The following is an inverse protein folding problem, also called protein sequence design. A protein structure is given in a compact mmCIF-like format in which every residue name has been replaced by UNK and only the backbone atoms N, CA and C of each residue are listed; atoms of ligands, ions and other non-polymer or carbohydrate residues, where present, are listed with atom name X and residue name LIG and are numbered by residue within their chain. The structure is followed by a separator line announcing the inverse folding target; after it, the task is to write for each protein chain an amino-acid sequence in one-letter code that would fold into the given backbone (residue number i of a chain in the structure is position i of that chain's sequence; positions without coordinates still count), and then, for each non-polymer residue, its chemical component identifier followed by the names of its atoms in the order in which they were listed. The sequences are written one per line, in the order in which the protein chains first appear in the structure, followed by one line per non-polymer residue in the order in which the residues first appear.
data_IF_838607900142
#
_entry.id   IF_838607900142
#
_cell.length_a   1.000
_cell.length_b   1.000
_cell.length_c   1.000
_cell.angle_alpha   90.00
_cell.angle_beta   90.00
_cell.angle_gamma   90.00
#
_symmetry.space_group_name_H-M   'P 1'
#
loop_
_entity.id
_entity.type
_entity.pdbx_description
1 polymer ?
#
# COMPACT_ATOMS: atom_id res chain seq x y z
N UNK A 1 -4.68 -38.10 -10.86
CA UNK A 1 -2.68 -38.19 -10.11
C UNK A 1 -2.12 -39.14 -10.27
N UNK A 2 -3.11 -40.04 -9.50
CA UNK A 2 -2.04 -41.69 -9.76
C UNK A 2 -1.83 -41.73 -10.99
N UNK A 3 -1.92 -42.15 -11.97
CA UNK A 3 -1.63 -42.51 -13.43
C UNK A 3 -0.23 -41.72 -14.20
N UNK A 4 0.56 -40.25 -13.94
CA UNK A 4 0.99 -39.43 -13.99
C UNK A 4 2.52 -39.60 -12.87
N UNK A 5 2.21 -40.64 -12.11
CA UNK A 5 3.32 -41.36 -11.33
C UNK A 5 4.54 -42.33 -11.92
N UNK A 6 3.75 -43.21 -12.77
CA UNK A 6 5.11 -44.40 -12.83
C UNK A 6 5.07 -43.78 -14.32
N UNK A 7 5.45 -43.07 -15.12
CA UNK A 7 5.69 -42.29 -16.21
C UNK A 7 6.71 -41.72 -15.86
N UNK A 8 7.45 -40.98 -14.65
CA UNK A 8 8.08 -40.25 -14.04
C UNK A 8 9.72 -41.55 -14.13
N UNK A 9 10.48 -41.18 -15.42
CA UNK A 9 11.92 -41.73 -14.86
C UNK A 9 12.67 -41.52 -13.47
N UNK A 10 13.11 -42.60 -13.37
CA UNK A 10 13.95 -42.84 -11.96
C UNK A 10 14.48 -41.83 -11.84
N UNK A 11 13.95 -40.96 -10.99
CA UNK A 11 14.80 -39.49 -10.09
C UNK A 11 16.20 -40.08 -9.89
N UNK A 12 16.87 -38.80 -10.51
CA UNK A 12 18.27 -39.19 -9.74
C UNK A 12 18.26 -38.26 -8.56
N UNK A 13 18.01 -39.00 -7.64
CA UNK A 13 18.02 -38.69 -6.09
C UNK A 13 19.36 -37.84 -5.89
N UNK A 14 20.24 -37.85 -6.98
CA UNK A 14 21.58 -37.24 -6.09
C UNK A 14 21.23 -35.30 -6.36
N UNK A 15 20.60 -34.82 -7.03
CA UNK A 15 19.89 -33.80 -8.06
C UNK A 15 18.80 -33.43 -7.82
N UNK A 16 17.95 -33.24 -6.70
CA UNK A 16 16.45 -33.38 -6.24
C UNK A 16 16.47 -31.65 -7.49
N UNK A 17 17.03 -31.01 -7.09
CA UNK A 17 16.79 -29.85 -7.60
C UNK A 17 16.64 -29.71 -9.39
N UNK A 18 17.24 -30.24 -10.23
CA UNK A 18 17.36 -30.27 -11.64
C UNK A 18 16.35 -31.65 -11.82
N UNK A 19 15.23 -32.27 -11.49
CA UNK A 19 14.29 -32.81 -11.08
C UNK A 19 13.00 -32.56 -11.23
N UNK A 20 13.12 -31.09 -10.83
CA UNK A 20 11.71 -30.84 -10.77
C UNK A 20 11.43 -29.88 -11.83
N UNK A 21 9.77 -30.22 -12.32
CA UNK A 21 9.52 -29.53 -13.35
C UNK A 21 9.28 -28.11 -13.91
N UNK A 22 9.52 -27.23 -14.55
CA UNK A 22 9.85 -26.27 -14.88
C UNK A 22 8.40 -25.40 -14.19
N UNK A 23 7.23 -25.87 -14.41
CA UNK A 23 5.33 -25.48 -13.95
C UNK A 23 5.77 -25.17 -12.54
N UNK A 24 6.32 -26.34 -11.43
CA UNK A 24 6.47 -26.37 -10.09
C UNK A 24 7.16 -25.29 -9.68
N UNK A 25 8.29 -25.59 -10.41
CA UNK A 25 9.69 -23.94 -9.88
C UNK A 25 9.00 -23.10 -10.25
N UNK A 26 8.54 -22.26 -11.38
CA UNK A 26 7.68 -21.26 -11.34
C UNK A 26 6.37 -20.99 -10.01
N UNK A 27 5.97 -21.73 -9.79
CA UNK A 27 4.64 -21.47 -8.74
C UNK A 27 5.39 -21.84 -7.46
N UNK A 28 6.90 -22.81 -7.38
CA UNK A 28 7.94 -21.98 -5.87
C UNK A 28 8.18 -20.58 -6.00
N UNK A 29 8.34 -20.59 -6.98
CA UNK A 29 9.45 -19.12 -7.48
C UNK A 29 8.14 -17.89 -7.18
N UNK A 30 7.06 -18.26 -7.39
CA UNK A 30 6.33 -16.88 -7.04
C UNK A 30 5.94 -17.07 -5.74
N UNK A 31 5.65 -18.13 -5.33
CA UNK A 31 5.33 -18.44 -3.67
C UNK A 31 6.55 -17.70 -2.67
N UNK A 32 7.58 -17.84 -3.46
CA UNK A 32 8.62 -17.34 -2.63
C UNK A 32 8.92 -15.67 -2.61
N UNK A 33 8.51 -15.29 -3.67
CA UNK A 33 8.27 -14.25 -4.05
C UNK A 33 7.20 -13.34 -3.13
N UNK A 34 5.89 -14.09 -3.85
CA UNK A 34 4.98 -13.52 -3.03
C UNK A 34 4.99 -13.44 -1.46
N UNK A 35 5.15 -14.27 -0.90
CA UNK A 35 5.36 -14.40 0.96
C UNK A 35 5.87 -13.39 1.26
N UNK A 36 7.29 -12.92 0.89
CA UNK A 36 8.18 -11.41 1.10
C UNK A 36 7.37 -10.48 0.49
N UNK A 37 5.97 -10.31 -0.23
CA UNK A 37 5.74 -9.02 -0.84
C UNK A 37 4.06 -8.66 0.17
N UNK A 38 3.51 -9.86 0.51
CA UNK A 38 2.17 -9.96 1.35
C UNK A 38 2.19 -9.97 2.56
N UNK A 39 3.14 -9.48 3.09
CA UNK A 39 3.80 -8.80 4.94
C UNK A 39 2.80 -7.47 4.62
N UNK A 40 1.89 -8.41 5.66
CA UNK A 40 0.18 -7.64 5.80
C UNK A 40 0.19 -6.22 6.34
N UNK A 41 0.81 -5.66 6.51
CA UNK A 41 0.98 -4.29 6.35
C UNK A 41 -0.31 -3.77 6.06
N UNK A 42 -0.79 -3.32 6.98
CA UNK A 42 -1.77 -2.00 6.32
C UNK A 42 -1.98 -0.60 6.01
N UNK A 43 -0.47 -0.48 5.83
CA UNK A 43 0.09 1.13 5.94
C UNK A 43 0.74 0.79 4.08
N UNK A 44 0.47 -0.04 3.31
CA UNK A 44 1.29 -0.42 2.11
C UNK A 44 2.48 -1.03 2.25
N UNK A 45 3.13 -1.52 1.40
CA UNK A 45 4.16 -2.30 0.83
C UNK A 45 5.19 -1.91 2.23
N UNK A 46 6.21 -2.72 3.00
CA UNK A 46 7.21 -2.29 3.74
C UNK A 46 8.56 -2.21 2.29
N UNK A 47 9.20 -1.24 2.77
CA UNK A 47 10.66 -1.18 1.98
C UNK A 47 11.36 -2.33 1.82
N UNK A 48 11.17 -2.65 3.20
CA UNK A 48 12.43 -3.65 4.05
C UNK A 48 11.90 -5.09 2.91
N UNK A 49 10.78 -5.16 2.71
CA UNK A 49 9.58 -6.46 2.14
C UNK A 49 10.60 -6.47 0.35
N UNK A 50 9.99 -5.29 -0.12
CA UNK A 50 10.32 -4.69 -1.33
C UNK A 50 12.34 -5.35 -1.76
N UNK A 51 13.00 -4.79 -1.04
CA UNK A 51 14.33 -5.39 -1.04
C UNK A 51 14.74 -6.80 -0.87
N UNK A 52 13.91 -7.51 0.05
CA UNK A 52 13.94 -8.99 0.13
C UNK A 52 13.32 -9.77 -1.02
N UNK A 53 11.88 -9.09 -1.76
CA UNK A 53 11.59 -9.70 -2.89
C UNK A 53 12.75 -9.32 -3.84
N UNK A 54 13.46 -8.49 -4.27
CA UNK A 54 14.13 -8.28 -5.14
C UNK A 54 15.47 -9.08 -5.17
N UNK A 55 15.79 -9.58 -3.77
CA UNK A 55 16.94 -10.47 -3.56
C UNK A 55 16.39 -11.53 -3.85
N UNK A 56 15.31 -12.49 -3.66
CA UNK A 56 14.62 -13.44 -3.96
C UNK A 56 14.81 -13.99 -4.86
N UNK A 57 14.56 -13.21 -6.12
CA UNK A 57 14.38 -13.62 -7.74
C UNK A 57 15.98 -14.01 -7.79
N UNK A 58 16.93 -12.77 -7.43
CA UNK A 58 18.50 -13.43 -7.86
C UNK A 58 19.12 -14.69 -6.95
N UNK A 59 18.61 -14.76 -5.90
CA UNK A 59 18.68 -15.92 -5.01
C UNK A 59 18.58 -17.37 -5.91
N UNK A 60 16.64 -17.53 -6.36
CA UNK A 60 16.83 -18.59 -6.92
C UNK A 60 17.04 -18.59 -8.60
N UNK A 61 17.66 -17.70 -8.66
CA UNK A 61 17.95 -17.72 -10.31
C UNK A 61 19.94 -17.96 -9.68
N UNK A 62 20.29 -17.79 -9.03
CA UNK A 62 21.54 -18.47 -8.59
C UNK A 62 21.63 -19.61 -7.88
N UNK A 63 20.61 -20.32 -8.06
CA UNK A 63 20.80 -21.83 -7.45
C UNK A 63 21.51 -22.74 -8.33
N UNK A 64 20.92 -23.20 -9.59
CA UNK A 64 21.56 -24.16 -10.33
C UNK A 64 21.06 -23.34 -12.05
N UNK A 65 22.09 -24.05 -13.42
CA UNK A 65 21.52 -23.18 -14.09
C UNK A 65 19.34 -23.86 -14.77
N UNK A 66 19.30 -24.43 -14.23
CA UNK A 66 18.01 -24.57 -14.64
C UNK A 66 17.12 -23.80 -13.62
N UNK A 67 17.03 -23.87 -12.84
CA UNK A 67 16.69 -22.58 -12.10
C UNK A 67 16.90 -20.95 -12.12
N UNK A 68 17.90 -20.60 -12.73
CA UNK A 68 17.97 -20.03 -13.92
C UNK A 68 17.34 -19.98 -14.61
N UNK A 69 17.11 -20.32 -15.69
CA UNK A 69 16.15 -20.61 -17.01
C UNK A 69 14.75 -20.20 -16.68
N UNK A 70 14.35 -21.48 -15.59
CA UNK A 70 13.13 -20.99 -14.89
C UNK A 70 12.70 -19.39 -14.37
N UNK A 71 13.84 -19.26 -13.82
CA UNK A 71 13.72 -17.59 -13.51
C UNK A 71 13.68 -16.68 -14.31
N UNK A 72 14.22 -16.78 -15.16
CA UNK A 72 15.09 -15.81 -16.41
C UNK A 72 13.41 -15.66 -17.39
N UNK A 73 12.89 -17.16 -17.74
CA UNK A 73 11.68 -17.36 -18.25
C UNK A 73 10.49 -17.00 -17.83
N UNK A 74 9.91 -17.03 -16.69
CA UNK A 74 8.93 -16.68 -15.80
C UNK A 74 8.87 -15.05 -15.57
N UNK A 75 7.98 -14.28 -16.45
CA UNK A 75 8.28 -12.59 -16.86
C UNK A 75 7.61 -12.24 -15.31
N UNK A 76 6.20 -12.46 -14.81
CA UNK A 76 5.60 -12.45 -13.34
C UNK A 76 6.52 -12.11 -12.31
N UNK A 77 7.78 -13.08 -12.37
CA UNK A 77 8.94 -13.06 -11.31
C UNK A 77 9.30 -11.55 -11.13
N UNK A 78 9.26 -10.73 -12.27
CA UNK A 78 9.96 -9.57 -13.01
C UNK A 78 9.19 -8.52 -12.78
N UNK A 79 7.83 -8.99 -12.75
CA UNK A 79 6.62 -7.64 -12.91
C UNK A 79 7.08 -6.28 -11.60
N UNK A 80 7.02 -6.64 -10.19
CA UNK A 80 7.39 -5.98 -9.66
C UNK A 80 8.47 -5.55 -9.28
N UNK A 81 8.97 -3.88 -9.84
CA UNK A 81 10.14 -3.42 -9.90
C UNK A 81 10.65 -2.65 -8.91
N UNK A 82 11.39 -2.21 -7.68
CA UNK A 82 11.86 -1.25 -7.23
C UNK A 82 12.67 -0.55 -7.00
N UNK A 83 12.40 0.67 -6.98
CA UNK A 83 13.57 1.80 -7.67
C UNK A 83 13.44 2.66 -6.32
N UNK A 84 14.88 2.43 -5.63
CA UNK A 84 15.18 2.97 -4.49
C UNK A 84 15.80 4.59 -5.00
N UNK A 85 14.92 5.73 -4.34
CA UNK A 85 15.35 6.91 -5.01
C UNK A 85 16.38 7.38 -3.79
N UNK A 86 17.00 6.68 -3.03
CA UNK A 86 18.12 7.54 -2.00
C UNK A 86 19.15 7.44 -2.12
N UNK A 87 19.62 6.53 -3.97
CA UNK A 87 21.11 5.85 -4.37
C UNK A 87 20.95 6.82 -5.23
N UNK A 88 21.99 7.82 -5.31
CA UNK A 88 22.43 8.76 -5.94
C UNK A 88 22.84 7.77 -7.82
N UNK A 89 22.85 6.47 -7.65
CA UNK A 89 22.92 6.04 -8.98
C UNK A 89 22.18 5.02 -8.83
N UNK A 90 20.64 5.68 -9.45
CA UNK A 90 19.87 4.41 -10.38
C UNK A 90 20.88 3.66 -10.93
N UNK A 91 20.28 1.99 -10.91
CA UNK A 91 21.05 1.13 -11.73
C UNK A 91 20.40 1.02 -12.90
N UNK A 92 20.39 1.97 -14.18
CA UNK A 92 19.70 2.08 -15.15
C UNK A 92 19.38 1.30 -15.58
N UNK A 93 20.65 -0.03 -15.70
CA UNK A 93 20.62 -0.80 -16.89
C UNK A 93 19.97 -2.40 -15.96
N UNK A 94 19.84 -1.91 -14.69
CA UNK A 94 19.22 -3.51 -13.84
C UNK A 94 17.90 -2.95 -13.81
N UNK A 95 17.60 -1.60 -13.83
CA UNK A 95 16.27 -1.40 -14.13
C UNK A 95 15.82 -1.74 -15.75
N UNK A 96 16.57 -1.46 -16.52
CA UNK A 96 15.83 -1.78 -17.79
C UNK A 96 16.00 -3.62 -18.21
N UNK A 97 17.09 -4.13 -17.18
CA UNK A 97 17.09 -5.52 -17.47
C UNK A 97 15.61 -5.92 -16.58
N UNK A 98 15.13 -5.63 -15.68
CA UNK A 98 14.11 -5.74 -14.69
C UNK A 98 12.78 -6.04 -15.75
N UNK A 99 12.88 -4.73 -16.17
CA UNK A 99 12.05 -4.46 -16.92
C UNK A 99 11.62 -5.35 -18.71
N UNK A 100 12.99 -5.36 -19.35
CA UNK A 100 12.86 -6.16 -20.25
C UNK A 100 12.47 -7.87 -19.88
N UNK A 101 12.53 -7.94 -18.95
CA UNK A 101 12.18 -9.74 -18.06
C UNK A 101 10.91 -9.47 -17.63
N UNK A 102 10.49 -8.65 -17.58
CA UNK A 102 8.83 -8.73 -16.77
C UNK A 102 8.07 -8.65 -18.53
N UNK A 103 8.19 -8.44 -19.41
CA UNK A 103 7.57 -8.61 -21.31
C UNK A 103 6.35 -8.44 -21.12
N UNK A 104 5.34 -8.83 -21.09
CA UNK A 104 3.82 -7.92 -21.34
C UNK A 104 3.22 -8.37 -19.79
N UNK A 105 3.71 -8.76 -18.69
CA UNK A 105 3.45 -9.40 -17.26
C UNK A 105 2.76 -7.84 -17.19
N UNK A 106 1.77 -7.20 -16.48
CA UNK A 106 1.21 -6.48 -15.87
C UNK A 106 2.25 -5.98 -14.54
N UNK A 107 2.76 -4.74 -14.81
CA UNK A 107 3.84 -4.25 -13.82
C UNK A 107 3.50 -3.65 -12.95
N UNK A 108 4.22 -3.56 -11.70
CA UNK A 108 3.91 -2.79 -10.22
C UNK A 108 5.19 -2.40 -10.02
N UNK A 109 5.23 -1.26 -10.15
CA UNK A 109 6.52 -0.17 -10.18
C UNK A 109 6.65 0.46 -9.08
N UNK A 110 7.36 0.50 -7.84
CA UNK A 110 7.95 1.31 -6.92
C UNK A 110 8.65 2.04 -6.86
N UNK A 111 8.57 3.50 -6.38
CA UNK A 111 9.72 4.23 -6.15
C UNK A 111 9.74 5.02 -4.71
N UNK A 112 10.80 4.72 -4.18
CA UNK A 112 10.49 4.91 -2.70
C UNK A 112 11.90 5.59 -2.10
N UNK A 113 11.46 6.40 -1.19
CA UNK A 113 13.00 6.70 -0.48
C UNK A 113 13.19 6.32 0.53
N UNK A 114 14.57 5.21 0.78
CA UNK A 114 14.93 3.94 1.40
C UNK A 114 15.02 4.69 3.19
N UNK A 115 14.12 4.75 4.05
CA UNK A 115 14.62 5.26 5.58
C UNK A 115 16.14 4.61 5.71
N UNK A 116 16.62 5.22 6.50
CA UNK A 116 18.22 5.19 7.26
C UNK A 116 18.95 5.68 5.55
N UNK A 117 18.74 5.79 4.54
CA UNK A 117 19.98 6.50 3.63
C UNK A 117 20.13 7.94 3.99
N UNK A 118 20.29 8.31 5.21
CA UNK A 118 20.34 9.88 5.75
C UNK A 118 21.66 10.05 5.47
N UNK A 119 22.48 9.61 4.33
CA UNK A 119 23.97 9.75 3.32
C UNK A 119 22.98 11.32 2.58
N UNK A 120 23.26 12.32 2.56
CA UNK A 120 23.03 13.36 1.72
C UNK A 120 24.19 12.86 1.07
N UNK A 121 24.44 13.07 -0.18
CA UNK A 121 25.40 12.69 -1.15
C UNK A 121 26.53 13.50 -0.50
N UNK A 122 28.09 12.93 -0.13
CA UNK A 122 28.71 13.28 0.16
C UNK A 122 29.55 14.68 -0.90
N UNK A 123 29.12 15.90 -0.55
CA UNK A 123 29.80 16.64 -1.64
C UNK A 123 31.02 16.52 -2.06
N UNK A 124 30.91 16.68 -3.52
CA UNK A 124 31.77 16.35 -4.26
C UNK A 124 32.06 14.64 -5.14
N UNK A 125 30.87 13.83 -4.55
CA UNK A 125 30.75 12.78 -5.47
C UNK A 125 29.54 12.99 -7.13
N UNK A 126 30.88 13.43 -8.05
CA UNK A 126 30.41 12.98 -9.30
C UNK A 126 29.73 12.34 -9.38
N UNK A 127 28.12 12.76 -9.86
CA UNK A 127 27.26 11.72 -10.40
C UNK A 127 27.26 11.10 -11.62
N UNK A 128 27.75 10.53 -12.42
CA UNK A 128 28.19 10.64 -13.75
C UNK A 128 26.93 10.00 -14.57
N UNK A 129 25.36 9.92 -13.81
CA UNK A 129 24.68 9.28 -14.55
C UNK A 129 22.95 8.92 -13.85
N UNK A 130 22.68 10.81 -13.20
CA UNK A 130 21.54 10.32 -12.55
C UNK A 130 20.64 10.19 -13.58
N UNK A 131 19.36 9.40 -13.47
CA UNK A 131 18.76 9.39 -14.00
C UNK A 131 17.55 10.12 -12.88
N UNK A 132 17.34 11.48 -13.89
CA UNK A 132 16.34 12.06 -13.37
C UNK A 132 14.65 12.02 -12.86
N UNK A 133 13.82 12.02 -11.98
CA UNK A 133 12.54 12.03 -11.99
C UNK A 133 12.00 12.18 -13.18
N UNK A 134 12.07 13.23 -13.88
CA UNK A 134 11.61 13.09 -15.59
C UNK A 134 11.71 11.66 -16.31
N UNK A 135 13.03 11.26 -16.54
CA UNK A 135 13.41 10.16 -17.26
C UNK A 135 13.01 8.83 -16.60
N UNK A 136 12.23 9.01 -15.67
CA UNK A 136 11.78 7.85 -15.16
C UNK A 136 10.40 7.83 -15.50
N UNK A 137 9.70 8.82 -14.88
CA UNK A 137 8.48 8.97 -15.22
C UNK A 137 8.36 8.88 -17.00
N UNK A 138 8.85 9.40 -17.77
CA UNK A 138 8.83 9.46 -19.16
C UNK A 138 8.78 7.26 -19.84
N UNK A 139 10.17 6.35 -18.97
CA UNK A 139 10.16 5.14 -18.85
C UNK A 139 8.72 4.66 -18.71
N UNK A 140 8.29 5.39 -17.46
CA UNK A 140 6.90 4.78 -16.61
C UNK A 140 5.70 5.07 -17.57
N UNK A 141 5.29 6.20 -18.27
CA UNK A 141 4.51 6.41 -19.19
C UNK A 141 4.47 5.66 -20.46
N UNK A 142 5.43 5.43 -20.91
CA UNK A 142 5.68 4.14 -21.82
C UNK A 142 5.69 2.86 -21.69
N UNK A 143 5.26 2.82 -20.46
CA UNK A 143 4.92 1.22 -20.46
C UNK A 143 3.21 0.85 -20.35
N UNK A 144 2.63 0.69 -21.65
CA UNK A 144 1.57 0.39 -21.43
C UNK A 144 0.78 -0.78 -20.53
N UNK A 145 1.33 -1.67 -20.00
CA UNK A 145 1.28 -3.01 -18.73
C UNK A 145 1.30 -2.33 -17.37
N UNK A 146 1.40 -1.06 -17.25
CA UNK A 146 1.16 -0.14 -15.71
C UNK A 146 0.29 -1.09 -15.40
N UNK A 147 0.32 -1.89 -14.35
CA UNK A 147 -0.48 -1.65 -13.19
C UNK A 147 -0.89 -1.35 -12.05
N UNK A 148 0.12 -0.68 -11.10
CA UNK A 148 0.21 -0.32 -9.93
C UNK A 148 1.80 0.95 -10.29
N UNK A 149 1.32 2.13 -9.50
CA UNK A 149 2.76 2.97 -9.94
C UNK A 149 2.45 3.52 -8.07
N UNK A 150 3.24 3.05 -7.13
CA UNK A 150 3.81 3.77 -6.30
C UNK A 150 4.79 4.87 -6.41
N UNK A 151 4.86 6.40 -6.31
CA UNK A 151 6.09 6.85 -5.93
C UNK A 151 5.95 7.60 -4.47
N UNK A 152 7.06 7.19 -3.92
CA UNK A 152 7.03 8.36 -2.48
C UNK A 152 8.65 8.78 -2.58
N UNK A 153 8.63 10.18 -2.37
CA UNK A 153 9.94 10.95 -1.94
C UNK A 153 9.52 12.10 -1.12
N UNK A 154 10.59 12.01 -0.45
CA UNK A 154 10.89 13.40 0.31
C UNK A 154 11.30 14.24 -0.45
N UNK A 155 11.58 14.18 -1.88
CA UNK A 155 12.28 15.67 -2.23
C UNK A 155 11.54 16.15 -3.01
N UNK A 156 11.51 17.49 -3.70
CA UNK A 156 10.34 18.18 -4.46
C UNK A 156 10.91 17.39 -5.48
N UNK A 157 9.40 17.24 -6.23
CA UNK A 157 9.19 16.60 -7.44
C UNK A 157 10.01 17.48 -8.94
N UNK A 158 10.18 17.36 -9.88
CA UNK A 158 10.46 17.98 -11.02
C UNK A 158 9.57 19.51 -10.72
N UNK A 159 9.92 20.46 -10.87
CA UNK A 159 9.53 21.65 -10.99
C UNK A 159 9.07 21.23 -12.08
N UNK A 160 9.28 21.26 -13.59
CA UNK A 160 8.71 21.43 -14.67
C UNK A 160 7.76 20.43 -14.86
N UNK A 161 6.38 21.30 -15.59
CA UNK A 161 5.14 20.45 -15.06
C UNK A 161 5.13 19.00 -16.36
N UNK A 162 5.25 17.98 -16.53
CA UNK A 162 4.71 16.66 -17.30
C UNK A 162 4.04 17.19 -18.45
N UNK A 163 3.50 17.66 -18.83
CA UNK A 163 2.36 18.36 -19.22
C UNK A 163 2.52 18.00 -20.86
N UNK A 164 1.87 16.77 -21.36
CA UNK A 164 1.94 16.47 -22.99
C UNK A 164 2.14 15.37 -23.03
N UNK A 165 2.83 14.61 -22.02
CA UNK A 165 3.92 13.38 -22.10
C UNK A 165 3.52 11.94 -21.58
N UNK A 166 2.09 11.88 -21.60
CA UNK A 166 1.16 10.76 -20.61
C UNK A 166 0.60 9.94 -21.83
N UNK A 167 1.06 8.89 -22.36
CA UNK A 167 0.40 8.19 -22.70
C UNK A 167 -0.75 7.36 -21.97
N UNK A 168 -1.72 6.81 -23.09
CA UNK A 168 -3.20 6.20 -21.80
C UNK A 168 -2.70 5.27 -21.35
N UNK A 169 -2.81 5.10 -19.78
CA UNK A 169 -2.17 3.58 -18.97
C UNK A 169 -3.49 2.95 -18.67
N UNK A 170 -4.52 2.13 -19.99
CA UNK A 170 -5.48 1.35 -19.67
C UNK A 170 -5.15 -0.21 -18.80
N UNK A 171 -4.28 -0.10 -18.30
CA UNK A 171 -3.73 -1.47 -17.09
C UNK A 171 -3.85 -0.63 -15.85
N UNK A 172 -3.90 1.16 -15.64
CA UNK A 172 -3.04 1.29 -14.24
C UNK A 172 -4.48 0.93 -13.03
N UNK A 173 -4.59 0.34 -12.04
CA UNK A 173 -5.55 -0.06 -11.12
C UNK A 173 -4.95 0.47 -9.83
N UNK A 174 -3.74 1.06 -9.69
CA UNK A 174 -3.75 1.65 -8.13
C UNK A 174 -2.66 2.49 -8.46
N UNK A 175 -3.06 3.62 -8.51
CA UNK A 175 -2.05 4.88 -7.97
C UNK A 175 -1.42 5.33 -6.89
N UNK A 176 -0.31 5.81 -6.05
CA UNK A 176 0.01 6.13 -5.03
C UNK A 176 0.94 7.04 -5.42
N UNK A 177 0.51 8.67 -4.96
CA UNK A 177 1.69 9.95 -4.98
C UNK A 177 2.10 10.37 -3.70
N UNK A 178 3.06 10.08 -3.15
CA UNK A 178 3.47 10.43 -1.71
C UNK A 178 5.43 11.41 -1.72
N UNK A 179 4.86 12.46 -1.32
CA UNK A 179 5.93 13.36 -1.14
C UNK A 179 5.70 15.32 -1.52
N UNK A 180 6.50 15.89 -1.59
CA UNK A 180 6.43 17.19 -2.28
C UNK A 180 6.29 17.28 -3.37
N UNK A 181 5.32 16.55 -4.27
CA UNK A 181 4.71 16.12 -5.87
C UNK A 181 4.40 17.41 -5.49
N UNK A 182 3.85 18.52 -6.62
CA UNK A 182 3.50 19.56 -7.13
C UNK A 182 2.24 18.70 -7.68
N UNK A 183 1.11 18.34 -7.26
CA UNK A 183 -0.04 17.75 -7.87
C UNK A 183 -0.55 18.21 -8.86
N UNK A 184 0.03 19.49 -9.41
CA UNK A 184 -0.49 20.43 -10.44
C UNK A 184 0.41 20.10 -11.72
N UNK A 185 1.79 19.63 -11.31
CA UNK A 185 2.67 18.51 -12.43
C UNK A 185 2.02 17.57 -13.17
N UNK A 186 0.72 17.05 -12.18
CA UNK A 186 0.64 15.32 -13.06
C UNK A 186 -0.65 15.92 -13.37
N UNK A 187 -0.94 16.27 -14.94
CA UNK A 187 -1.92 15.62 -15.63
C UNK A 187 -2.01 14.83 -15.39
N UNK A 188 -3.47 14.12 -15.25
CA UNK A 188 -3.67 13.00 -14.16
C UNK A 188 -3.94 11.99 -16.04
N UNK A 189 -2.74 10.70 -15.83
CA UNK A 189 -2.79 10.02 -16.67
C UNK A 189 -5.14 9.72 -17.11
N UNK A 190 -4.86 9.38 -18.19
CA UNK A 190 -6.21 8.34 -18.86
C UNK A 190 -5.76 7.06 -18.64
N UNK A 191 -6.45 6.85 -17.39
CA UNK A 191 -6.82 6.20 -16.19
C UNK A 191 -7.86 5.22 -16.21
N UNK A 192 -8.21 4.51 -17.20
CA UNK A 192 -9.96 4.54 -16.99
C UNK A 192 -9.89 3.69 -16.26
N UNK A 193 -9.33 2.27 -15.61
CA UNK A 193 -9.64 1.60 -14.64
C UNK A 193 -8.82 1.62 -13.41
N UNK A 194 -8.86 2.76 -13.45
CA UNK A 194 -7.79 3.21 -11.84
C UNK A 194 -8.87 3.04 -10.93
N UNK A 195 -8.70 2.07 -10.32
CA UNK A 195 -9.35 1.75 -8.48
C UNK A 195 -8.85 2.70 -7.33
N UNK A 196 -7.87 2.58 -7.30
CA UNK A 196 -7.07 2.85 -5.78
C UNK A 196 -6.23 4.07 -6.34
N UNK A 197 -6.68 5.47 -5.50
CA UNK A 197 -6.44 6.47 -5.78
C UNK A 197 -5.65 7.05 -4.38
N UNK A 198 -4.07 7.51 -4.33
CA UNK A 198 -3.81 7.61 -2.77
C UNK A 198 -2.96 9.12 -3.48
N UNK A 199 -2.90 9.86 -2.54
CA UNK A 199 -2.37 11.22 -2.57
C UNK A 199 -2.23 11.94 -1.20
N UNK A 200 -0.59 11.20 -0.94
CA UNK A 200 -0.33 12.04 0.33
C UNK A 200 0.92 12.63 0.57
N UNK A 201 0.91 14.08 1.18
CA UNK A 201 1.67 14.85 1.03
C UNK A 201 2.90 15.03 2.43
N UNK A 202 4.26 15.09 2.05
CA UNK A 202 4.96 15.10 3.37
C UNK A 202 5.88 16.32 3.34
N UNK A 203 5.31 17.23 3.68
CA UNK A 203 6.00 18.44 3.81
C UNK A 203 6.06 18.55 5.69
N UNK A 204 7.58 18.71 5.69
CA UNK A 204 8.33 18.72 7.19
C UNK A 204 8.21 20.53 7.44
N UNK A 205 8.04 21.49 7.26
CA UNK A 205 7.71 23.17 7.38
C UNK A 205 5.67 23.51 7.86
N UNK A 206 5.83 23.42 8.83
CA UNK A 206 4.46 24.14 8.51
C UNK A 206 4.20 25.42 7.97
N UNK A 207 5.36 26.35 8.09
CA UNK A 207 5.22 27.51 7.39
C UNK A 207 4.99 27.86 5.87
N UNK A 208 5.62 26.86 5.12
CA UNK A 208 5.38 26.25 3.86
C UNK A 208 4.05 25.52 3.48
N UNK A 209 2.99 25.41 4.53
CA UNK A 209 1.87 25.37 4.03
C UNK A 209 1.33 25.77 2.41
N UNK A 210 1.83 25.36 1.46
CA UNK A 210 1.09 25.73 0.56
C UNK A 210 -0.30 25.26 0.79
N UNK A 211 -1.60 26.07 0.20
CA UNK A 211 -2.60 25.57 0.20
C UNK A 211 -2.64 23.75 -1.32
N UNK A 212 -3.30 23.71 -0.23
CA UNK A 212 -2.89 21.84 -0.79
C UNK A 212 -3.45 22.33 -2.30
N UNK A 213 -2.72 22.30 -3.45
CA UNK A 213 -2.49 22.55 -4.46
C UNK A 213 -3.16 21.46 -5.37
N UNK A 214 -4.70 20.64 -5.25
CA UNK A 214 -5.32 19.93 -5.72
C UNK A 214 -5.33 20.65 -6.94
N UNK A 215 -4.36 20.19 -8.11
CA UNK A 215 -4.43 20.02 -9.56
C UNK A 215 -6.43 20.27 -9.77
N UNK A 216 -7.20 21.06 -10.41
CA UNK A 216 -8.55 20.85 -10.01
C UNK A 216 -9.01 19.23 -10.50
N UNK A 217 -9.73 19.14 -9.68
CA UNK A 217 -9.95 17.91 -9.25
C UNK A 217 -11.23 17.44 -9.85
N UNK A 218 -12.03 18.63 -10.08
CA UNK A 218 -13.19 18.61 -11.10
C UNK A 218 -13.20 18.34 -12.23
N UNK A 219 -11.88 18.04 -13.27
CA UNK A 219 -11.74 17.71 -14.50
C UNK A 219 -11.41 16.31 -14.97
N UNK A 220 -11.34 15.36 -13.41
CA UNK A 220 -10.73 14.22 -13.52
C UNK A 220 -11.94 13.26 -13.02
N UNK A 221 -12.19 12.10 -14.17
CA UNK A 221 -13.05 11.61 -13.72
C UNK A 221 -12.32 9.97 -13.99
N UNK A 222 -12.75 9.19 -12.83
CA UNK A 222 -12.66 7.87 -12.66
C UNK A 222 -13.33 7.23 -12.48
N UNK A 223 -14.15 5.87 -13.36
CA UNK A 223 -15.15 5.63 -13.44
C UNK A 223 -14.96 4.60 -12.58
N UNK A 224 -14.06 3.62 -12.21
CA UNK A 224 -14.05 2.74 -11.67
C UNK A 224 -13.20 2.73 -10.28
N UNK A 225 -12.79 3.99 -9.95
CA UNK A 225 -12.52 4.43 -8.60
C UNK A 225 -13.40 3.79 -7.33
N UNK A 226 -12.53 2.85 -6.44
CA UNK A 226 -12.99 2.67 -5.45
C UNK A 226 -12.71 2.84 -3.87
N UNK A 227 -11.21 3.81 -4.08
CA UNK A 227 -10.36 3.86 -2.87
C UNK A 227 -10.15 5.22 -2.92
N UNK A 228 -10.23 6.09 -1.89
CA UNK A 228 -9.42 7.26 -2.49
C UNK A 228 -8.95 7.47 -0.69
N UNK A 229 -7.52 7.36 -0.72
CA UNK A 229 -6.74 8.39 0.51
C UNK A 229 -6.44 9.72 0.41
N UNK A 230 -6.47 10.55 0.63
CA UNK A 230 -6.22 11.73 0.43
C UNK A 230 -5.27 12.23 1.68
N UNK A 231 -3.74 12.29 2.20
CA UNK A 231 -3.26 12.75 3.66
C UNK A 231 -2.49 13.44 3.22
N UNK A 232 -1.56 13.86 4.41
CA UNK A 232 -0.08 14.53 4.88
C UNK A 232 0.50 14.25 6.51
N UNK A 233 1.53 14.62 6.37
CA UNK A 233 1.80 14.50 7.80
C UNK A 233 1.58 15.78 8.38
N UNK A 234 1.26 16.50 7.66
CA UNK A 234 0.65 17.91 9.12
C UNK A 234 -0.30 17.87 9.28
N UNK A 235 -0.82 17.75 10.80
CA UNK A 235 -2.00 18.57 11.36
C UNK A 235 -2.61 19.97 11.06
N UNK A 236 -1.77 20.62 10.28
CA UNK A 236 -2.00 21.61 9.54
C UNK A 236 -2.44 21.75 8.38
N UNK A 237 -3.33 20.47 7.45
CA UNK A 237 -3.35 20.63 5.74
C UNK A 237 -5.02 21.31 5.26
N UNK A 238 -5.06 22.23 5.75
CA UNK A 238 -6.51 22.95 5.32
C UNK A 238 -6.70 22.43 3.93
N UNK A 239 -7.72 21.03 4.07
CA UNK A 239 -8.38 21.01 2.77
C UNK A 239 -9.17 21.89 1.57
N UNK A 240 -8.44 22.16 0.97
CA UNK A 240 -9.73 22.76 -0.37
C UNK A 240 -10.89 21.51 -0.25
N UNK A 241 -11.89 21.87 0.84
CA UNK A 241 -13.21 20.88 0.59
C UNK A 241 -14.02 21.25 -0.77
N UNK A 242 -13.74 21.97 -1.31
CA UNK A 242 -14.73 22.35 -2.42
C UNK A 242 -14.40 21.75 -3.20
N UNK A 243 -12.99 21.89 -3.49
CA UNK A 243 -12.39 20.48 -4.65
C UNK A 243 -12.73 19.29 -4.62
N UNK A 244 -12.37 19.06 -3.29
CA UNK A 244 -13.02 17.33 -3.08
C UNK A 244 -14.27 17.00 -2.85
N UNK A 245 -15.12 18.15 -2.60
CA UNK A 245 -16.53 17.75 -2.51
C UNK A 245 -17.24 17.27 -4.38
N UNK A 246 -16.20 18.46 -5.28
CA UNK A 246 -16.43 18.98 -6.68
C UNK A 246 -16.15 17.35 -7.20
N UNK A 247 -14.78 16.48 -6.52
CA UNK A 247 -14.55 15.27 -7.04
C UNK A 247 -14.89 14.34 -6.41
N UNK A 248 -15.91 14.04 -5.42
CA UNK A 248 -16.78 13.09 -4.75
C UNK A 248 -17.72 13.04 -5.15
N UNK A 249 -18.34 14.43 -5.76
CA UNK A 249 -19.86 14.06 -6.40
C UNK A 249 -19.71 13.65 -7.62
N UNK A 250 -18.37 13.54 -8.58
CA UNK A 250 -18.96 12.67 -9.78
C UNK A 250 -17.99 11.26 -9.56
N UNK A 251 -17.75 11.10 -8.73
CA UNK A 251 -17.00 9.34 -8.35
C UNK A 251 -18.19 8.77 -7.10
N UNK A 252 -19.01 7.49 -8.19
CA UNK A 252 -20.57 7.26 -7.17
C UNK A 252 -19.96 5.76 -6.92
N UNK A 253 -18.87 5.86 -7.59
CA UNK A 253 -18.23 4.27 -7.39
C UNK A 253 -17.39 4.19 -5.91
N UNK A 254 -16.99 4.97 -5.22
CA UNK A 254 -16.64 4.83 -4.25
C UNK A 254 -16.35 4.34 -2.62
N UNK A 255 -15.82 2.86 -2.56
CA UNK A 255 -16.19 2.43 -1.15
C UNK A 255 -15.58 2.74 -0.04
N UNK A 256 -14.11 3.19 -0.54
CA UNK A 256 -13.66 3.88 0.29
C UNK A 256 -12.88 4.92 0.64
N UNK A 257 -13.25 5.87 1.51
CA UNK A 257 -12.51 7.21 1.97
C UNK A 257 -11.56 7.55 3.07
N UNK A 258 -10.74 8.15 2.71
CA UNK A 258 -9.77 8.53 3.70
C UNK A 258 -8.91 9.73 3.66
N UNK A 259 -9.20 10.41 4.61
CA UNK A 259 -8.50 12.16 4.83
C UNK A 259 -7.48 12.18 5.94
N UNK A 260 -6.77 12.99 5.74
CA UNK A 260 -5.47 13.12 6.82
C UNK A 260 -5.90 14.18 7.79
N UNK A 261 -7.33 14.77 7.36
CA UNK A 261 -7.74 16.15 8.10
C UNK A 261 -8.88 16.18 8.89
N UNK A 262 -9.55 17.24 9.15
CA UNK A 262 -10.84 17.12 9.76
C UNK A 262 -11.39 17.64 8.40
N UNK A 263 -13.10 16.33 8.73
CA UNK A 263 -14.11 16.31 7.57
C UNK A 263 -14.75 17.27 8.20
N UNK A 264 -15.08 18.69 7.38
CA UNK A 264 -16.38 19.39 7.97
C UNK A 264 -17.72 19.17 7.42
N UNK A 265 -18.71 19.75 7.96
CA UNK A 265 -20.09 19.49 7.43
C UNK A 265 -20.79 19.60 6.37
N UNK A 266 -19.74 19.92 5.27
CA UNK A 266 -20.17 20.53 4.16
C UNK A 266 -19.88 19.11 3.14
N UNK A 267 -18.84 18.28 3.33
CA UNK A 267 -18.07 16.86 3.03
C UNK A 267 -18.67 16.16 3.82
N UNK A 268 -19.09 16.05 4.96
CA UNK A 268 -19.90 15.28 5.30
C UNK A 268 -21.47 14.61 5.11
N UNK A 269 -21.53 16.08 4.68
CA UNK A 269 -22.87 15.84 3.61
C UNK A 269 -22.98 15.21 2.48
N UNK A 270 -21.97 15.42 1.70
CA UNK A 270 -21.69 14.87 0.19
C UNK A 270 -21.19 13.42 0.36
N UNK A 271 -20.44 12.67 1.79
CA UNK A 271 -19.78 11.60 2.10
C UNK A 271 -21.13 10.65 2.40
N UNK A 272 -22.25 11.28 2.85
CA UNK A 272 -23.76 10.85 3.45
C UNK A 272 -24.28 10.38 2.19
N UNK A 273 -24.13 11.12 1.04
CA UNK A 273 -24.83 11.25 0.17
C UNK A 273 -24.51 10.07 -1.14
N UNK A 274 -23.14 9.83 -0.63
CA UNK A 274 -22.88 8.56 -1.72
C UNK A 274 -23.12 7.43 -1.60
N UNK A 275 -23.54 6.67 -2.52
CA UNK A 275 -24.64 5.44 -2.20
C UNK A 275 -23.55 4.38 -1.86
N UNK A 276 -21.92 4.20 -2.72
CA UNK A 276 -21.61 3.28 -2.87
C UNK A 276 -20.14 2.86 -1.40
N UNK A 277 -20.30 4.02 -0.71
CA UNK A 277 -19.38 4.43 0.36
C UNK A 277 -19.55 3.22 1.66
N UNK A 278 -18.45 2.87 2.16
CA UNK A 278 -18.64 1.78 3.14
C UNK A 278 -17.90 2.18 4.43
N UNK A 279 -16.67 2.79 3.99
CA UNK A 279 -15.92 3.09 4.73
C UNK A 279 -15.23 4.68 4.86
N UNK A 280 -14.88 5.37 6.22
CA UNK A 280 -14.49 6.72 6.21
C UNK A 280 -13.24 6.59 7.12
N UNK A 281 -12.32 7.21 6.64
CA UNK A 281 -11.11 7.66 8.06
C UNK A 281 -11.07 8.87 7.85
N UNK A 282 -11.17 9.27 9.09
CA UNK A 282 -10.77 10.74 9.38
C UNK A 282 -9.07 10.38 10.01
N UNK A 283 -8.28 11.33 10.27
CA UNK A 283 -7.47 11.84 10.90
C UNK A 283 -7.75 13.26 11.56
N UNK A 284 -8.49 13.21 12.74
CA UNK A 284 -8.98 14.91 13.05
C UNK A 284 -9.71 14.39 14.78
N UNK A 285 -9.94 15.81 15.16
CA UNK A 285 -10.49 15.87 16.46
C UNK A 285 -11.53 15.69 16.22
N UNK A 286 -12.33 14.51 16.29
CA UNK A 286 -14.23 13.96 16.38
C UNK A 286 -14.90 14.88 17.35
N UNK A 287 -14.75 15.99 17.52
CA UNK A 287 -15.19 16.84 18.27
C UNK A 287 -16.36 17.20 17.78
N UNK A 288 -16.60 17.12 16.85
CA UNK A 288 -18.32 18.13 16.12
C UNK A 288 -19.42 16.80 16.18
N UNK A 289 -20.30 17.62 17.20
CA UNK A 289 -21.82 16.30 16.83
C UNK A 289 -22.34 15.69 15.37
N UNK A 290 -22.29 16.43 14.50
CA UNK A 290 -22.49 16.54 13.05
C UNK A 290 -22.26 14.42 12.85
N UNK A 291 -20.89 14.61 12.71
CA UNK A 291 -20.06 12.99 12.41
C UNK A 291 -21.08 11.79 13.00
N UNK A 292 -20.78 12.33 14.73
CA UNK A 292 -21.46 11.34 15.30
C UNK A 292 -23.06 10.48 15.20
N UNK A 293 -23.31 11.72 14.65
CA UNK A 293 -24.95 10.89 14.15
C UNK A 293 -24.83 10.35 12.77
N UNK A 294 -24.18 10.22 11.73
CA UNK A 294 -23.94 10.05 10.93
C UNK A 294 -23.06 8.76 10.78
N UNK A 295 -21.68 8.44 11.77
CA UNK A 295 -20.87 7.13 11.80
C UNK A 295 -22.50 6.01 12.38
N UNK A 296 -23.37 6.06 12.96
CA UNK A 296 -24.38 5.46 13.78
C UNK A 296 -25.47 4.49 12.74
N UNK A 297 -25.30 4.99 11.41
CA UNK A 297 -26.35 4.38 10.24
C UNK A 297 -25.78 3.72 9.51
N UNK A 298 -24.53 3.99 8.64
CA UNK A 298 -24.14 3.40 7.49
C UNK A 298 -22.47 3.05 7.55
N UNK A 299 -21.43 3.80 7.93
CA UNK A 299 -20.04 3.50 8.01
C UNK A 299 -19.69 3.49 9.34
N UNK A 300 -18.55 2.72 9.37
CA UNK A 300 -17.75 1.94 9.80
C UNK A 300 -16.54 3.44 10.14
N UNK A 301 -16.39 4.07 11.21
CA UNK A 301 -15.77 4.95 11.32
C UNK A 301 -14.33 4.61 12.19
N UNK A 302 -13.43 4.32 11.08
CA UNK A 302 -12.41 4.22 12.12
C UNK A 302 -10.86 5.46 12.18
N UNK A 303 -11.12 5.88 13.65
CA UNK A 303 -10.04 6.24 13.96
C UNK A 303 -8.34 5.78 13.55
N UNK A 304 -7.71 7.10 12.76
CA UNK A 304 -6.95 6.58 12.05
C UNK A 304 -5.40 6.87 13.38
N UNK A 305 -4.72 5.35 13.75
CA UNK A 305 -3.57 5.78 14.31
C UNK A 305 -2.46 5.62 13.14
N UNK A 306 -1.61 6.46 12.66
CA UNK A 306 -0.70 6.25 11.38
C UNK A 306 0.73 5.87 12.60
N UNK A 307 1.30 4.93 12.21
CA UNK A 307 2.49 3.97 12.89
C UNK A 307 3.26 4.37 12.37
N UNK A 308 3.57 4.86 11.00
CA UNK A 308 4.76 5.36 9.92
C UNK A 308 5.52 6.07 10.84
N UNK A 309 5.33 7.07 11.98
CA UNK A 309 5.97 8.00 12.74
C UNK A 309 5.86 7.72 13.97
N UNK A 310 5.63 6.26 14.51
CA UNK A 310 5.73 5.97 16.22
C UNK A 310 7.17 4.82 16.30
N UNK A 311 7.60 4.73 15.58
CA UNK A 311 9.50 4.36 16.05
C UNK A 311 9.58 4.99 16.90
N UNK A 312 9.78 6.53 17.47
CA UNK A 312 10.09 6.81 18.54
C UNK A 312 9.20 7.32 19.98
N UNK A 313 8.43 6.81 19.84
CA UNK A 313 7.64 7.32 21.30
C UNK A 313 6.26 6.49 21.81
N UNK A 314 7.19 5.43 22.25
CA UNK A 314 6.04 3.75 22.50
C UNK A 314 6.11 4.36 23.93
N UNK A 315 4.99 4.81 24.14
CA UNK A 315 3.89 4.56 25.52
C UNK A 315 2.11 5.30 25.43
N UNK A 316 1.34 4.71 26.05
CA UNK A 316 -0.15 4.87 25.59
C UNK A 316 -0.79 4.67 24.18
N UNK A 317 -1.14 3.04 23.79
CA UNK A 317 -2.77 3.11 23.79
C UNK A 317 -4.18 4.14 24.17
N UNK A 318 -4.85 4.55 23.23
CA UNK A 318 -5.78 4.75 23.66
C UNK A 318 -7.05 4.05 24.19
N UNK A 319 -7.03 3.87 25.65
CA UNK A 319 -8.73 3.34 26.79
C UNK A 319 -9.87 3.35 25.97
N UNK A 320 -10.27 4.26 25.21
CA UNK A 320 -11.71 4.57 24.63
C UNK A 320 -11.84 3.37 23.79
N UNK A 321 -11.01 3.24 22.78
CA UNK A 321 -10.87 2.16 21.33
C UNK A 321 -11.62 0.64 22.16
N UNK A 322 -11.11 0.31 23.24
CA UNK A 322 -11.19 -0.99 23.45
C UNK A 322 -12.44 -1.22 24.41
N UNK A 323 -12.91 -0.73 25.04
CA UNK A 323 -14.52 -0.08 25.99
C UNK A 323 -15.51 -0.25 24.74
N UNK A 324 -15.15 0.35 23.76
CA UNK A 324 -16.19 0.10 22.45
C UNK A 324 -16.57 -1.42 21.57
N UNK A 325 -15.58 -1.85 21.27
CA UNK A 325 -15.19 -3.07 21.42
C UNK A 325 -15.72 -4.27 22.00
N UNK A 326 -15.52 -4.28 23.23
CA UNK A 326 -16.25 -5.25 24.27
C UNK A 326 -17.34 -5.02 24.72
N UNK A 327 -18.49 -4.07 23.97
CA UNK A 327 -19.97 -4.09 23.53
C UNK A 327 -20.76 -3.80 22.61
N UNK A 328 -19.95 -4.75 21.76
CA UNK A 328 -20.53 -4.77 20.11
C UNK A 328 -19.79 -6.36 19.62
N UNK A 329 -20.67 -7.06 19.77
CA UNK A 329 -19.70 -8.74 19.82
C UNK A 329 -19.64 -9.16 17.79
N UNK A 330 -20.25 -8.01 16.99
CA UNK A 330 -20.15 -8.27 15.57
C UNK A 330 -18.60 -7.38 15.30
N UNK A 331 -18.03 -5.70 15.27
CA UNK A 331 -17.18 -4.92 15.49
C UNK A 331 -16.31 -6.01 16.30
N UNK A 332 -16.23 -6.59 17.45
CA UNK A 332 -15.31 -7.84 17.71
C UNK A 332 -15.71 -9.41 17.02
N UNK A 333 -15.75 -9.52 16.66
CA UNK A 333 -16.28 -10.58 15.81
C UNK A 333 -15.13 -10.11 13.96
N UNK A 334 -15.41 -9.13 13.53
CA UNK A 334 -15.18 -8.51 12.56
C UNK A 334 -13.59 -8.28 12.88
N UNK A 335 -13.10 -7.44 14.04
CA UNK A 335 -11.44 -7.24 14.93
C UNK A 335 -11.41 -8.36 14.65
N UNK A 336 -11.93 -9.86 15.38
CA UNK A 336 -11.35 -10.81 15.15
C UNK A 336 -10.82 -11.31 13.41
N UNK A 337 -11.84 -11.30 13.12
CA UNK A 337 -11.72 -11.37 11.36
C UNK A 337 -9.87 -10.46 10.69
N UNK A 338 -9.55 -9.78 11.02
CA UNK A 338 -9.12 -8.47 10.44
C UNK A 338 -7.70 -9.28 11.70
N UNK A 339 -7.93 -9.90 13.02
CA UNK A 339 -6.44 -9.67 13.69
C UNK A 339 -5.82 -11.39 14.07
N UNK A 340 -7.06 -12.37 14.10
CA UNK A 340 -6.74 -13.79 14.78
C UNK A 340 -6.48 -14.48 13.18
N UNK A 341 -6.02 -14.18 12.16
CA UNK A 341 -5.46 -14.39 10.63
C UNK A 341 -3.96 -13.83 10.90
N UNK A 342 -3.30 -13.26 11.62
CA UNK A 342 -2.32 -12.53 12.11
C UNK A 342 -1.09 -13.08 13.15
N UNK A 343 -0.44 -14.01 12.87
CA UNK A 343 0.50 -14.57 13.82
C UNK A 343 2.02 -13.41 14.49
N UNK A 344 1.97 -11.99 14.28
CA UNK A 344 2.81 -11.20 14.86
C UNK A 344 2.92 -10.25 15.92
N UNK A 345 2.57 -10.84 17.13
CA UNK A 345 1.95 -9.67 17.95
C UNK A 345 2.50 -10.26 19.29
N UNK A 346 3.68 -11.59 19.03
CA UNK A 346 3.98 -11.98 20.41
C UNK A 346 4.96 -11.14 20.43
N UNK A 347 5.69 -10.50 19.99
CA UNK A 347 7.31 -10.14 19.97
C UNK A 347 7.14 -8.39 20.96
N UNK A 348 6.54 -7.54 21.09
CA UNK A 348 7.11 -6.43 21.13
C UNK A 348 5.67 -5.80 22.03
N UNK A 349 4.94 -6.40 22.43
CA UNK A 349 4.09 -6.52 24.03
C UNK A 349 4.19 -7.31 24.98
N UNK A 350 5.05 -6.95 25.93
CA UNK A 350 5.09 -7.80 27.03
C UNK A 350 4.05 -8.88 27.24
N UNK A 351 4.57 -10.16 27.21
CA UNK A 351 4.18 -11.54 27.50
C UNK A 351 2.43 -11.72 28.63
N UNK A 352 2.91 -10.70 29.72
CA UNK A 352 1.45 -10.71 30.47
C UNK A 352 0.62 -10.18 30.10
N UNK A 353 0.49 -9.13 28.98
CA UNK A 353 -0.54 -7.92 28.64
C UNK A 353 -1.06 -8.91 27.37
N UNK A 354 -0.85 -9.77 27.13
CA UNK A 354 -1.52 -10.78 26.15
C UNK A 354 -2.07 -12.08 26.84
N UNK A 355 -1.82 -12.60 27.82
CA UNK A 355 -1.98 -13.62 29.18
C UNK A 355 -3.16 -12.80 29.62
N UNK A 356 -2.84 -11.80 30.07
CA UNK A 356 -4.44 -11.01 30.97
C UNK A 356 -5.71 -11.08 29.72
N UNK A 357 -5.21 -11.14 28.76
CA UNK A 357 -6.37 -10.40 27.49
C UNK A 357 -6.66 -12.00 27.27
N UNK A 358 -5.97 -13.07 27.26
CA UNK A 358 -6.37 -13.95 26.37
C UNK A 358 -6.90 -14.75 27.87
N UNK A 359 -6.70 -14.42 29.13
CA UNK A 359 -7.23 -15.08 30.28
C UNK A 359 -8.61 -14.50 30.62
N UNK A 360 -8.61 -13.32 30.07
CA UNK A 360 -10.80 -12.32 30.32
C UNK A 360 -11.19 -13.07 29.26
N UNK A 361 -10.76 -13.41 27.83
CA UNK A 361 -11.36 -13.82 27.05
C UNK A 361 -11.70 -15.63 27.09
N UNK A 362 -11.15 -15.90 28.15
CA UNK A 362 -10.81 -17.69 28.09
C UNK A 362 -12.22 -17.70 29.26
N UNK A 363 -12.51 -16.50 30.06
CA UNK A 363 -13.18 -16.41 31.14
C UNK A 363 -14.31 -15.91 30.96
N UNK A 364 -14.51 -15.28 29.77
CA UNK A 364 -16.00 -14.77 29.40
C UNK A 364 -16.51 -16.25 28.24
N UNK A 365 -15.81 -16.83 27.96
CA UNK A 365 -16.37 -18.06 26.95
C UNK A 365 -16.70 -19.21 27.70
N UNK A 366 -16.09 -19.54 29.25
CA UNK A 366 -16.08 -20.38 29.90
C UNK A 366 -17.38 -20.49 31.15
N UNK A 367 -17.84 -18.89 30.70
CA UNK A 367 -18.69 -18.23 31.68
C UNK A 367 -20.28 -18.64 30.68
N UNK A 368 -19.57 -18.39 29.75
CA UNK A 368 -20.75 -18.44 28.62
C UNK A 368 -21.28 -20.28 28.56
N UNK A 369 -20.46 -21.03 28.32
CA UNK A 369 -20.98 -22.08 28.51
C UNK A 369 -21.52 -22.79 29.34
N UNK A 370 -21.01 -22.48 30.96
CA UNK A 370 -21.66 -22.65 31.97
C UNK A 370 -22.64 -22.25 32.13
N UNK A 371 -23.14 -20.99 31.65
CA UNK A 371 -24.37 -20.23 31.63
C UNK A 371 -25.45 -21.10 30.75
N UNK A 372 -25.15 -21.06 29.30
CA UNK A 372 -25.56 -22.28 28.44
C UNK A 372 -26.04 -23.74 28.63
N UNK A 373 -25.33 -24.19 29.68
CA UNK A 373 -24.87 -25.59 30.60
C UNK A 373 -26.17 -25.27 31.60
N UNK A 374 -26.35 -24.59 32.22
CA UNK A 374 -27.63 -24.19 33.30
C UNK A 374 -28.98 -23.98 32.81
N UNK A 375 -29.18 -23.51 31.62
CA UNK A 375 -30.40 -23.48 30.87
C UNK A 375 -30.64 -24.48 30.02
N UNK A 376 -30.19 -25.60 29.99
CA UNK A 376 -30.40 -27.38 29.82
C UNK A 376 -30.76 -27.79 30.62
#
# INVERSE_FOLDING_TARGET
MTLLLDKLPALNWKQPAVSIFPELLTHIFMFVVRDWGESESPNGINIRDMKRIRKARFTLAAVCQRWREVAISTPALWSTILLPYSRISFNIDLFMYELGRSGNSLLSLYIADLPGSLHTPREGTRVSTLVTPREIMIIVTQNPSLEAFLWSTLQTAPSEPLQNQFLPMPHLRQLALSGKIALSTVSFFDAPNLTVLELLYQGRNQSEAPLFPFPPLKDIFFPDLRVLHIGGHTDTLQTNDAAIISFLCVHSSLQVFSLSGDITEALAEVLSALPSLLHVAAKGTYAKPPLRKWCAKKVSVLSWVSPTLYIHDLYHPNVWALDKFKKDPELLMFARQIWVDRPVYRGQVGATYWDDLLSTMAGMYTRRVQDSMLEL
#
